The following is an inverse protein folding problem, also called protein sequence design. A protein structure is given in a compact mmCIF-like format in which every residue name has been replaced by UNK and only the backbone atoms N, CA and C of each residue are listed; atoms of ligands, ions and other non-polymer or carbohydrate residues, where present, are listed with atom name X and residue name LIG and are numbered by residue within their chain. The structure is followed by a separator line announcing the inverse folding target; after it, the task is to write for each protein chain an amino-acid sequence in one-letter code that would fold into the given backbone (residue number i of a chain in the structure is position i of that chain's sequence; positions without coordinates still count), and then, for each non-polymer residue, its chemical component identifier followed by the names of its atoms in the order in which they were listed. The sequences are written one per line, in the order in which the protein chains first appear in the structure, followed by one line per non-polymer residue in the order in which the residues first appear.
data_IF_042427248600
#
_entry.id   IF_042427248600
#
_cell.length_a   1.000
_cell.length_b   1.000
_cell.length_c   1.000
_cell.angle_alpha   90.00
_cell.angle_beta   90.00
_cell.angle_gamma   90.00
#
_symmetry.space_group_name_H-M   'P 1'
#
loop_
_entity.id
_entity.type
_entity.pdbx_description
1 polymer ?
#
# COMPACT_ATOMS: atom_id res chain seq x y z
N UNK A 1 -27.15 13.30 -34.18
CA UNK A 1 -25.66 13.19 -33.65
C UNK A 1 -25.09 12.05 -32.73
N UNK A 2 -25.12 10.56 -33.22
CA UNK A 2 -24.44 9.68 -32.24
C UNK A 2 -22.43 9.96 -32.03
N UNK A 3 -22.59 10.01 -30.74
CA UNK A 3 -20.61 10.13 -31.08
C UNK A 3 -20.38 8.89 -31.28
N UNK A 4 -19.83 8.25 -32.00
CA UNK A 4 -19.13 6.87 -32.17
C UNK A 4 -17.80 6.90 -31.48
N UNK A 5 -17.47 6.96 -30.08
CA UNK A 5 -16.58 6.73 -29.44
C UNK A 5 -15.33 5.80 -30.24
N UNK A 6 -14.22 5.83 -30.34
CA UNK A 6 -13.19 4.88 -30.82
C UNK A 6 -13.62 3.66 -30.42
N UNK A 7 -13.88 3.57 -29.15
CA UNK A 7 -14.35 2.33 -28.55
C UNK A 7 -14.79 1.23 -28.99
N UNK A 8 -15.37 1.58 -30.40
CA UNK A 8 -16.37 0.56 -30.77
C UNK A 8 -16.04 -0.16 -31.52
N UNK A 9 -14.20 0.14 -32.12
CA UNK A 9 -13.61 -0.84 -33.05
C UNK A 9 -12.62 -1.68 -32.00
N UNK A 10 -12.50 -2.32 -31.07
CA UNK A 10 -11.40 -2.92 -30.29
C UNK A 10 -12.40 -4.34 -30.69
N UNK A 11 -11.78 -5.42 -31.35
CA UNK A 11 -11.47 -6.43 -31.17
C UNK A 11 -11.79 -6.96 -29.93
N UNK A 12 -12.74 -8.19 -29.87
CA UNK A 12 -13.25 -8.04 -28.55
C UNK A 12 -12.12 -9.14 -28.04
N UNK A 13 -10.99 -9.65 -28.42
CA UNK A 13 -10.03 -10.03 -27.79
C UNK A 13 -9.06 -9.03 -26.90
N UNK A 14 -9.08 -8.10 -27.65
CA UNK A 14 -8.94 -7.22 -26.89
C UNK A 14 -8.86 -6.15 -25.65
N UNK A 15 -10.11 -6.06 -25.71
CA UNK A 15 -11.13 -5.58 -24.72
C UNK A 15 -11.04 -6.70 -23.35
N UNK A 16 -11.42 -7.54 -23.55
CA UNK A 16 -10.79 -8.60 -22.49
C UNK A 16 -9.49 -8.79 -21.90
N UNK A 17 -8.74 -8.73 -22.67
CA UNK A 17 -6.80 -8.74 -21.68
C UNK A 17 -7.08 -7.21 -21.13
N UNK A 18 -7.61 -5.87 -21.79
CA UNK A 18 -7.35 -5.29 -21.21
C UNK A 18 -8.20 -4.91 -20.04
N UNK A 19 -9.40 -5.60 -19.59
CA UNK A 19 -10.30 -5.63 -18.64
C UNK A 19 -9.55 -6.57 -17.38
N UNK A 20 -8.81 -7.61 -18.15
CA UNK A 20 -8.15 -8.29 -16.92
C UNK A 20 -6.82 -7.71 -16.60
N UNK A 21 -5.94 -7.46 -17.11
CA UNK A 21 -4.87 -6.38 -17.19
C UNK A 21 -5.00 -5.37 -15.74
N UNK A 22 -6.08 -4.67 -16.33
CA UNK A 22 -6.60 -3.58 -14.92
C UNK A 22 -7.02 -4.31 -13.82
N UNK A 23 -7.99 -4.89 -13.93
CA UNK A 23 -7.74 -6.26 -12.69
C UNK A 23 -6.84 -6.36 -11.96
N UNK A 24 -5.75 -7.08 -12.55
CA UNK A 24 -4.54 -7.54 -11.88
C UNK A 24 -3.97 -6.17 -11.29
N UNK A 25 -3.84 -5.19 -12.40
CA UNK A 25 -3.41 -3.70 -11.72
C UNK A 25 -4.46 -3.08 -10.59
N UNK A 26 -5.17 -3.56 -10.11
CA UNK A 26 -5.83 -3.02 -9.11
C UNK A 26 -5.52 -4.02 -8.19
N UNK A 27 -5.50 -5.19 -8.08
CA UNK A 27 -5.04 -6.02 -6.97
C UNK A 27 -3.36 -5.77 -6.89
N UNK A 28 -2.82 -5.50 -7.81
CA UNK A 28 -1.32 -5.96 -7.69
C UNK A 28 -0.80 -4.52 -6.55
N UNK A 29 -1.49 -3.12 -7.46
CA UNK A 29 -1.41 -1.97 -6.54
C UNK A 29 -2.04 -2.62 -4.38
N UNK A 30 -3.13 -2.69 -4.65
CA UNK A 30 -4.00 -3.04 -3.04
C UNK A 30 -2.88 -4.02 -2.43
N UNK A 31 -2.44 -4.88 -3.03
CA UNK A 31 -1.35 -5.43 -2.40
C UNK A 31 0.12 -5.15 -1.92
N UNK A 32 0.39 -4.41 -2.82
CA UNK A 32 1.88 -3.16 -2.45
C UNK A 32 1.61 -2.70 -1.60
N UNK A 33 0.32 -1.83 -1.11
CA UNK A 33 -0.29 -1.14 -0.10
C UNK A 33 -0.30 -2.02 1.19
N UNK A 34 -0.55 -3.26 1.15
CA UNK A 34 -1.36 -4.03 2.23
C UNK A 34 0.49 -4.87 2.34
N UNK A 35 0.74 -4.80 1.48
CA UNK A 35 2.82 -5.42 1.98
C UNK A 35 3.36 -4.51 2.73
N UNK A 36 3.37 -3.21 2.43
CA UNK A 36 4.00 -1.75 3.49
C UNK A 36 3.44 -1.86 4.72
N UNK A 37 1.91 -2.38 4.84
CA UNK A 37 1.42 -2.38 5.98
C UNK A 37 1.98 -3.48 7.00
N UNK A 38 1.84 -4.97 6.25
CA UNK A 38 2.62 -5.63 6.44
C UNK A 38 4.01 -5.82 7.50
N UNK A 39 4.86 -5.02 6.84
CA UNK A 39 6.21 -4.26 6.88
C UNK A 39 6.32 -3.79 8.20
N UNK A 40 5.48 -2.72 8.78
CA UNK A 40 4.98 -1.83 9.89
C UNK A 40 4.93 -3.49 10.88
N UNK A 41 3.94 -3.94 10.68
CA UNK A 41 3.61 -5.15 11.76
C UNK A 41 4.74 -6.08 11.95
N UNK A 42 5.78 -6.35 10.81
CA UNK A 42 7.17 -6.67 11.37
C UNK A 42 6.62 -8.58 10.80
N UNK A 43 5.60 -8.57 10.14
CA UNK A 43 5.28 -9.93 9.06
C UNK A 43 6.67 -10.20 8.28
N UNK A 44 7.26 -9.38 7.53
CA UNK A 44 7.71 -9.80 7.05
C UNK A 44 9.36 -10.27 7.36
N UNK A 45 9.35 -10.39 8.12
CA UNK A 45 10.55 -10.77 9.84
C UNK A 45 11.19 -9.27 10.59
N UNK A 46 12.60 -9.72 10.93
CA UNK A 46 13.57 -8.96 11.75
C UNK A 46 14.08 -7.88 11.13
N UNK A 47 14.26 -6.62 11.39
CA UNK A 47 15.03 -5.55 10.81
C UNK A 47 16.38 -5.97 10.98
N UNK A 48 16.31 -5.41 9.51
CA UNK A 48 17.63 -5.56 8.52
C UNK A 48 17.76 -7.18 7.89
N UNK A 49 16.39 -7.67 7.89
CA UNK A 49 16.76 -8.85 6.64
C UNK A 49 15.76 -7.97 5.19
N UNK A 50 16.26 -8.85 4.26
CA UNK A 50 16.49 -7.69 2.76
C UNK A 50 14.97 -7.54 2.82
N UNK A 51 14.78 -6.27 2.02
CA UNK A 51 13.38 -5.79 1.77
C UNK A 51 12.91 -5.79 3.29
N UNK A 52 13.33 -5.45 4.27
CA UNK A 52 12.38 -5.03 5.38
C UNK A 52 12.82 -3.90 5.89
N UNK A 53 11.90 -2.56 5.95
CA UNK A 53 11.79 -1.51 6.37
C UNK A 53 11.94 -1.21 8.05
N UNK A 54 10.83 -1.45 8.52
CA UNK A 54 10.52 -1.47 9.89
C UNK A 54 10.78 -2.65 10.93
N UNK A 55 10.29 -3.92 10.22
CA UNK A 55 10.67 -4.84 10.84
C UNK A 55 9.91 -5.41 12.35
N UNK A 56 9.46 -4.21 13.01
CA UNK A 56 8.82 -4.50 14.53
C UNK A 56 7.78 -3.07 14.15
N UNK A 57 6.35 -2.93 14.35
CA UNK A 57 5.99 -1.71 14.83
C UNK A 57 6.46 -1.27 16.35
N UNK A 58 7.11 -1.43 16.86
CA UNK A 58 8.21 -1.06 17.73
C UNK A 58 8.87 0.49 17.57
N UNK A 59 9.90 -0.54 16.61
CA UNK A 59 10.48 0.88 15.64
C UNK A 59 10.06 1.89 14.94
N UNK A 60 8.97 1.67 14.42
CA UNK A 60 7.86 2.47 13.61
C UNK A 60 7.76 3.49 14.61
N UNK A 61 6.96 2.90 15.85
CA UNK A 61 6.21 3.77 16.85
C UNK A 61 7.73 4.75 17.82
N UNK A 62 8.53 4.95 17.62
CA UNK A 62 9.87 4.92 18.35
C UNK A 62 10.18 6.38 17.04
N UNK A 63 10.20 5.53 15.96
CA UNK A 63 10.99 6.61 14.98
C UNK A 63 9.37 8.15 14.73
N UNK A 64 8.21 7.37 15.07
CA UNK A 64 6.89 8.23 15.20
C UNK A 64 7.29 8.77 16.31
N UNK A 65 7.62 8.83 17.35
CA UNK A 65 7.74 9.61 18.21
C UNK A 65 8.85 10.54 18.30
N UNK A 66 9.99 10.51 17.94
CA UNK A 66 11.02 11.35 17.14
C UNK A 66 10.15 12.27 16.44
N UNK A 67 9.38 12.01 15.14
CA UNK A 67 8.65 12.97 14.37
C UNK A 67 8.05 13.93 15.18
N UNK A 68 7.36 13.63 16.20
CA UNK A 68 6.70 14.33 16.92
C UNK A 68 7.15 14.78 18.17
N UNK A 69 7.92 15.23 18.37
CA UNK A 69 8.27 15.82 19.82
C UNK A 69 7.12 16.46 20.54
N UNK A 70 6.46 16.94 19.35
CA UNK A 70 5.35 17.87 20.41
C UNK A 70 4.23 16.93 20.84
N UNK A 71 4.04 15.91 20.67
CA UNK A 71 2.69 15.07 20.95
C UNK A 71 3.34 13.73 22.01
N UNK A 72 2.49 14.04 23.30
CA UNK A 72 2.64 13.24 24.18
C UNK A 72 2.88 11.87 23.90
N UNK A 73 3.97 10.92 24.73
CA UNK A 73 4.19 9.79 24.00
C UNK A 73 3.09 8.49 23.82
N UNK A 74 2.25 8.81 24.99
CA UNK A 74 0.80 8.08 25.06
C UNK A 74 0.08 8.03 23.87
N UNK A 75 0.08 9.05 22.81
CA UNK A 75 -0.83 9.21 21.62
C UNK A 75 -0.15 8.59 20.92
N UNK A 76 1.13 8.37 20.56
CA UNK A 76 2.23 8.05 19.61
C UNK A 76 1.78 6.34 18.99
N UNK A 77 1.06 5.51 19.76
CA UNK A 77 0.66 4.21 19.44
C UNK A 77 -1.01 4.57 18.28
N UNK A 78 -1.62 5.76 19.33
CA UNK A 78 -3.19 6.04 18.14
C UNK A 78 -2.49 6.32 16.58
N UNK A 79 -1.40 7.20 17.32
CA UNK A 79 -0.86 7.95 15.58
C UNK A 79 -0.13 6.98 14.61
N UNK A 80 0.40 6.07 15.37
CA UNK A 80 0.82 4.89 14.49
C UNK A 80 -0.19 4.08 14.28
N UNK A 81 -1.10 3.42 14.77
CA UNK A 81 -2.98 3.37 14.21
C UNK A 81 -2.94 3.85 13.28
N UNK A 82 -3.18 4.93 13.01
CA UNK A 82 -4.04 5.44 12.35
C UNK A 82 -3.28 6.27 11.19
N UNK A 83 -1.90 5.77 11.16
CA UNK A 83 -1.08 6.15 10.13
C UNK A 83 -1.09 4.39 9.24
N UNK A 84 -1.57 3.44 9.88
CA UNK A 84 -1.32 1.78 8.83
C UNK A 84 -2.94 1.66 8.66
#
# INVERSE_FOLDING_TARGET
MKRTDASDNIEPGVSSLASLAALFLRIALGAGFLSAVADRFGIWGPVGTASVAWGTFRNFLAYTARLNPWCPAQFIPVLGWVAT
#
